data_IF_563077039766
#
_entry.id   IF_563077039766
#
_cell.length_a   1.000
_cell.length_b   1.000
_cell.length_c   1.000
_cell.angle_alpha   90.00
_cell.angle_beta   90.00
_cell.angle_gamma   90.00
#
_symmetry.space_group_name_H-M   'P 1'
#
loop_
_entity.id
_entity.type
_entity.pdbx_description
1 polymer ?
#
# COMPACT_ATOMS: atom_id res chain seq x y z
N UNK A 1 14.45 -11.02 16.06
CA UNK A 1 16.01 -10.44 15.06
C UNK A 1 15.48 -10.78 14.17
N UNK A 2 14.35 -9.99 13.18
CA UNK A 2 13.81 -10.32 12.02
C UNK A 2 14.70 -9.58 10.89
N UNK A 3 15.78 -10.38 10.18
CA UNK A 3 16.25 -9.58 8.64
C UNK A 3 15.02 -9.02 7.68
N UNK A 4 15.61 -8.07 7.86
CA UNK A 4 14.69 -6.95 7.14
C UNK A 4 15.32 -7.77 5.63
N UNK A 5 14.06 -8.11 5.10
CA UNK A 5 14.15 -8.30 3.48
C UNK A 5 14.15 -6.80 2.39
N UNK A 6 15.43 -6.50 2.95
CA UNK A 6 15.23 -5.27 1.72
C UNK A 6 14.70 -6.30 0.42
N UNK A 7 13.97 -5.71 -0.46
CA UNK A 7 13.48 -6.17 -1.60
C UNK A 7 14.18 -5.35 -2.07
N UNK A 8 15.66 -6.01 -2.86
CA UNK A 8 16.28 -5.02 -3.50
C UNK A 8 15.70 -4.91 -5.20
N UNK A 9 15.09 -3.35 -5.76
CA UNK A 9 14.68 -3.13 -7.09
C UNK A 9 16.03 -3.80 -8.13
N UNK A 10 15.31 -4.61 -9.13
CA UNK A 10 16.16 -5.09 -10.14
C UNK A 10 16.37 -4.01 -11.46
N UNK A 11 16.41 -3.74 -12.35
CA UNK A 11 16.10 -2.75 -13.28
C UNK A 11 15.10 -3.68 -14.33
N UNK A 12 15.78 -5.13 -14.43
CA UNK A 12 14.65 -6.00 -15.07
C UNK A 12 13.44 -6.31 -14.17
N UNK A 13 12.98 -5.84 -13.39
CA UNK A 13 11.83 -5.13 -12.91
C UNK A 13 11.11 -4.40 -12.54
N UNK A 14 11.54 -3.25 -13.83
CA UNK A 14 11.37 -1.82 -13.76
C UNK A 14 10.53 -1.98 -15.50
N UNK A 15 9.15 -2.14 -15.89
CA UNK A 15 8.15 -2.21 -17.14
C UNK A 15 8.38 -0.44 -17.79
N UNK A 16 9.97 -0.10 -18.30
CA UNK A 16 10.00 1.20 -18.64
C UNK A 16 9.11 1.40 -19.83
N UNK A 17 8.92 0.39 -20.70
CA UNK A 17 8.15 0.46 -21.90
C UNK A 17 7.01 0.80 -22.14
N UNK A 18 6.15 0.23 -20.91
CA UNK A 18 4.77 0.86 -19.86
C UNK A 18 4.41 2.05 -19.73
N UNK A 19 5.75 3.15 -19.31
CA UNK A 19 5.52 4.40 -19.49
C UNK A 19 5.31 4.97 -20.33
N UNK A 20 4.90 6.33 -20.73
CA UNK A 20 5.15 7.36 -21.27
C UNK A 20 6.71 7.29 -22.10
N UNK A 21 6.80 7.50 -23.50
CA UNK A 21 8.09 7.68 -23.86
C UNK A 21 9.22 9.01 -23.05
N UNK A 22 8.12 9.91 -22.83
CA UNK A 22 8.91 11.22 -22.17
C UNK A 22 8.90 11.14 -20.58
N UNK A 23 8.49 10.11 -20.09
CA UNK A 23 8.69 10.11 -18.51
C UNK A 23 9.65 9.10 -18.60
N UNK A 24 10.04 8.21 -19.13
CA UNK A 24 11.32 7.42 -18.83
C UNK A 24 12.95 7.48 -18.33
N UNK A 25 12.99 8.82 -19.63
CA UNK A 25 14.38 9.36 -19.18
C UNK A 25 14.54 9.88 -17.71
N UNK A 26 13.71 10.61 -17.05
CA UNK A 26 13.37 10.57 -15.97
C UNK A 26 13.17 10.28 -14.70
N UNK A 27 12.21 9.11 -15.19
CA UNK A 27 11.81 7.48 -13.88
C UNK A 27 13.63 6.99 -14.08
N UNK A 28 14.47 6.87 -14.99
CA UNK A 28 15.69 6.51 -14.69
C UNK A 28 16.88 7.16 -14.45
N UNK A 29 16.56 8.62 -14.00
CA UNK A 29 17.29 9.31 -13.88
C UNK A 29 16.67 10.12 -12.34
N UNK A 30 15.84 9.46 -11.83
CA UNK A 30 15.29 10.01 -10.92
C UNK A 30 15.85 8.93 -9.72
N UNK A 31 15.94 7.65 -10.19
CA UNK A 31 16.42 6.60 -9.77
C UNK A 31 17.90 6.27 -9.49
N UNK A 32 18.30 6.96 -10.38
CA UNK A 32 19.82 7.69 -10.27
C UNK A 32 20.38 8.34 -9.18
N UNK A 33 19.95 9.77 -9.27
CA UNK A 33 19.92 10.91 -8.70
C UNK A 33 18.76 11.39 -9.25
N UNK A 34 18.10 11.70 -8.24
CA UNK A 34 17.29 12.65 -7.62
C UNK A 34 17.14 14.15 -7.71
N UNK A 35 18.35 14.73 -7.21
CA UNK A 35 18.21 15.97 -7.24
C UNK A 35 18.94 16.43 -8.67
N UNK A 36 19.38 16.01 -9.76
CA UNK A 36 20.01 16.09 -10.89
C UNK A 36 17.94 16.27 -12.01
N UNK A 37 17.46 15.62 -11.36
CA UNK A 37 16.05 16.04 -12.63
C UNK A 37 15.00 17.48 -12.24
N UNK A 38 15.62 17.94 -11.31
CA UNK A 38 14.78 19.18 -11.09
C UNK A 38 13.38 18.77 -10.08
N UNK A 39 13.09 20.02 -9.74
CA UNK A 39 11.85 19.96 -8.56
C UNK A 39 10.59 19.31 -9.45
N UNK A 40 10.15 20.07 -10.44
CA UNK A 40 8.69 20.33 -10.88
C UNK A 40 8.82 19.03 -11.78
N UNK A 41 9.89 18.10 -12.02
CA UNK A 41 9.79 16.99 -12.66
C UNK A 41 9.80 15.54 -11.85
N UNK A 42 10.52 15.90 -11.02
CA UNK A 42 9.93 14.44 -9.91
C UNK A 42 8.99 14.64 -9.21
N UNK A 43 8.31 16.19 -9.20
CA UNK A 43 6.67 15.48 -9.10
C UNK A 43 5.88 15.07 -10.02
N UNK A 44 6.36 15.49 -11.28
CA UNK A 44 5.38 14.47 -12.18
C UNK A 44 6.05 12.96 -12.48
N UNK A 45 7.08 12.51 -11.76
CA UNK A 45 7.61 11.56 -12.25
C UNK A 45 6.53 10.21 -10.93
N UNK A 46 6.78 11.13 -9.59
CA UNK A 46 5.93 10.68 -8.58
C UNK A 46 4.54 10.70 -9.16
N UNK A 47 4.01 11.55 -9.75
CA UNK A 47 2.24 11.28 -10.40
C UNK A 47 2.46 10.01 -11.66
N UNK A 48 3.48 9.79 -12.01
CA UNK A 48 3.31 8.93 -13.02
C UNK A 48 3.42 7.72 -12.97
N UNK A 49 4.47 7.72 -11.84
CA UNK A 49 4.24 6.25 -11.05
C UNK A 49 3.28 5.62 -10.33
N UNK A 50 2.63 6.30 -9.70
CA UNK A 50 1.32 6.41 -8.83
C UNK A 50 -0.08 6.08 -9.70
N UNK A 51 -0.11 6.40 -10.94
CA UNK A 51 -0.52 6.24 -12.12
C UNK A 51 -0.84 5.13 -12.26
N UNK A 52 1.07 4.90 -12.78
CA UNK A 52 0.53 3.02 -13.31
C UNK A 52 0.17 2.26 -12.32
N UNK A 53 0.70 2.31 -10.91
CA UNK A 53 0.35 1.74 -9.82
C UNK A 53 -0.86 1.24 -9.35
N UNK A 54 -1.85 1.99 -9.84
CA UNK A 54 -3.39 1.30 -9.75
C UNK A 54 -3.82 0.87 -10.81
N UNK A 55 -3.37 1.30 -12.19
CA UNK A 55 -4.27 0.79 -13.86
C UNK A 55 -3.48 -0.39 -13.65
N UNK A 56 -2.53 -0.66 -13.26
CA UNK A 56 -1.61 -2.26 -13.75
C UNK A 56 -1.64 -3.14 -11.76
N UNK A 57 -2.20 -3.72 -11.78
CA UNK A 57 -2.46 -5.04 -10.92
C UNK A 57 -1.13 -5.30 -10.79
N UNK A 58 -0.65 -5.51 -11.35
CA UNK A 58 0.49 -6.79 -11.73
C UNK A 58 2.08 -5.76 -11.41
N UNK A 59 1.73 -4.50 -11.12
CA UNK A 59 2.84 -3.41 -11.31
C UNK A 59 2.81 -2.44 -10.01
N UNK A 60 1.64 -2.92 -8.84
CA UNK A 60 1.93 -2.21 -7.93
C UNK A 60 2.98 -2.28 -6.70
N UNK A 61 3.47 -3.05 -6.47
CA UNK A 61 4.60 -3.99 -5.13
C UNK A 61 5.77 -3.44 -6.41
N UNK A 62 5.55 -3.52 -7.89
CA UNK A 62 7.16 -3.12 -8.58
C UNK A 62 7.29 -1.62 -8.38
N UNK A 63 6.31 -0.38 -8.13
CA UNK A 63 6.00 0.62 -8.35
C UNK A 63 6.48 1.08 -6.85
N UNK A 64 5.83 0.61 -5.64
CA UNK A 64 6.15 0.78 -4.70
C UNK A 64 7.55 0.70 -4.37
N UNK A 65 8.26 -0.22 -4.84
CA UNK A 65 9.88 -0.15 -4.87
C UNK A 65 10.49 0.61 -5.40
N UNK A 66 10.12 1.35 -6.40
CA UNK A 66 10.67 2.34 -7.27
C UNK A 66 10.16 3.75 -6.32
N UNK A 67 9.27 4.06 -5.95
CA UNK A 67 8.82 4.84 -5.09
C UNK A 67 10.12 4.97 -3.68
N UNK A 68 10.20 3.95 -3.19
CA UNK A 68 10.96 3.84 -2.14
C UNK A 68 12.56 4.03 -2.04
N UNK A 69 12.99 3.47 -3.10
CA UNK A 69 14.57 3.51 -3.60
C UNK A 69 14.79 5.11 -4.09
N UNK A 70 13.81 6.10 -4.66
CA UNK A 70 13.48 7.36 -5.46
C UNK A 70 13.70 8.46 -3.85
N UNK A 71 12.52 7.76 -2.92
CA UNK A 71 12.59 8.77 -1.59
C UNK A 71 13.82 7.93 -0.69
N UNK A 72 14.02 6.94 -0.62
CA UNK A 72 15.50 7.26 0.19
C UNK A 72 16.69 7.77 -0.20
N UNK A 73 16.73 7.69 -2.07
CA UNK A 73 17.99 8.28 -2.40
C UNK A 73 18.03 9.91 -2.61
N UNK A 74 16.72 10.39 -2.44
CA UNK A 74 16.10 11.64 -2.38
C UNK A 74 16.22 12.14 -0.90
N UNK A 75 15.89 11.36 -0.04
CA UNK A 75 16.50 11.53 1.94
C UNK A 75 17.98 11.62 1.68
N UNK A 76 19.00 10.93 1.22
CA UNK A 76 20.25 10.75 1.54
C UNK A 76 20.87 12.05 1.16
N UNK A 77 20.32 12.51 -0.38
CA UNK A 77 21.03 13.67 -0.95
C UNK A 77 20.22 14.94 -0.34
N UNK A 78 19.41 15.24 0.65
CA UNK A 78 19.11 16.52 0.91
C UNK A 78 19.26 16.60 2.53
N UNK A 79 19.30 15.33 3.35
CA UNK A 79 19.35 15.05 4.54
C UNK A 79 20.58 16.42 5.25
N UNK A 80 20.95 17.19 4.53
CA UNK A 80 22.01 18.39 5.06
C UNK A 80 21.90 19.48 3.88
N UNK A 81 20.88 19.26 3.11
CA UNK A 81 20.66 20.81 2.97
C UNK A 81 19.96 21.60 4.02
N UNK A 82 20.36 22.79 3.53
CA UNK A 82 19.97 23.99 4.94
C UNK A 82 18.43 23.77 4.29
N UNK A 83 17.72 24.03 3.87
CA UNK A 83 15.98 23.26 3.22
C UNK A 83 15.77 22.51 2.63
N UNK A 84 15.76 21.04 2.90
CA UNK A 84 15.46 19.88 2.59
C UNK A 84 14.01 20.17 1.37
N UNK A 85 13.77 19.63 0.48
CA UNK A 85 12.58 19.56 -0.25
C UNK A 85 11.67 18.91 -0.82
N UNK A 86 12.45 17.64 -0.71
CA UNK A 86 11.62 16.36 -0.91
C UNK A 86 10.74 16.37 -2.08
N UNK A 87 10.78 16.65 -3.27
CA UNK A 87 9.69 17.21 -4.23
C UNK A 87 9.39 16.07 -4.65
N UNK A 88 9.53 14.66 -4.70
CA UNK A 88 9.74 13.25 -5.08
C UNK A 88 8.38 12.69 -4.16
N UNK A 89 8.83 12.94 -2.70
CA UNK A 89 7.81 12.63 -1.90
C UNK A 89 6.93 13.25 -1.78
N UNK A 90 6.80 14.68 -1.53
CA UNK A 90 5.77 15.42 -1.65
C UNK A 90 5.19 15.07 -2.75
N UNK A 91 5.31 15.07 -4.01
CA UNK A 91 4.72 14.95 -5.06
C UNK A 91 3.75 13.36 -5.13
N UNK A 92 4.64 12.49 -4.38
CA UNK A 92 4.18 11.08 -4.11
C UNK A 92 2.86 11.44 -3.31
N UNK A 93 2.85 11.99 -2.14
CA UNK A 93 1.54 11.92 -1.08
C UNK A 93 1.13 13.12 -1.13
N UNK A 94 1.00 13.97 -2.29
CA UNK A 94 -0.19 14.76 -2.67
C UNK A 94 -1.22 14.01 -4.03
N UNK A 95 -0.41 13.31 -4.83
CA UNK A 95 -1.36 12.54 -5.55
C UNK A 95 -1.96 11.42 -4.70
N UNK A 96 -1.14 10.69 -4.08
CA UNK A 96 -2.15 9.31 -3.22
C UNK A 96 -3.55 10.17 -2.41
N UNK A 97 -3.36 11.52 -1.82
CA UNK A 97 -4.31 12.12 -1.44
C UNK A 97 -5.26 12.46 -2.07
N UNK A 98 -4.65 12.99 -3.45
CA UNK A 98 -6.31 13.22 -4.57
C UNK A 98 -6.94 12.08 -4.68
N UNK A 99 -5.96 11.08 -5.22
CA UNK A 99 -6.73 9.55 -5.60
C UNK A 99 -7.69 8.94 -4.75
N UNK A 100 -7.19 9.40 -3.48
CA UNK A 100 -7.99 8.86 -2.30
C UNK A 100 -9.15 9.58 -2.10
N UNK A 101 -9.31 11.15 -2.46
CA UNK A 101 -10.40 11.79 -2.10
C UNK A 101 -11.67 11.07 -3.56
N UNK A 102 -11.31 11.03 -4.51
CA UNK A 102 -11.88 10.22 -5.82
C UNK A 102 -11.87 8.54 -5.73
N UNK A 103 -11.53 8.03 -4.63
CA UNK A 103 -11.90 6.73 -4.31
C UNK A 103 -13.02 5.98 -4.76
N UNK A 104 -14.46 6.97 -4.42
CA UNK A 104 -15.39 6.48 -4.81
C UNK A 104 -15.61 6.08 -6.17
N UNK A 105 -15.22 6.92 -7.29
CA UNK A 105 -15.01 6.98 -8.59
C UNK A 105 -14.37 6.12 -9.32
N UNK A 106 -13.30 6.36 -8.62
CA UNK A 106 -11.91 4.82 -9.15
C UNK A 106 -13.14 3.75 -8.79
N UNK A 107 -13.25 3.31 -7.72
CA UNK A 107 -13.69 2.41 -7.70
C UNK A 107 -15.22 1.77 -7.77
N UNK A 108 -15.77 2.92 -8.63
CA UNK A 108 -17.13 2.87 -9.65
C UNK A 108 -16.86 2.34 -11.10
N UNK A 109 -15.75 3.23 -11.88
CA UNK A 109 -14.86 2.41 -12.57
C UNK A 109 -14.74 1.44 -13.17
N UNK A 110 -13.80 1.01 -12.16
CA UNK A 110 -12.99 -0.53 -11.53
C UNK A 110 -12.60 -0.74 -10.44
N UNK A 111 -13.32 -1.92 -9.95
CA UNK A 111 -12.98 -2.49 -8.30
C UNK A 111 -11.45 -2.62 -8.28
N UNK A 112 -11.35 -3.35 -9.72
CA UNK A 112 -9.60 -3.86 -9.55
C UNK A 112 -8.75 -2.31 -9.25
N UNK A 113 -9.13 -1.13 -10.31
CA UNK A 113 -8.12 0.19 -10.07
C UNK A 113 -8.21 -0.17 -8.47
N UNK A 114 -9.35 0.76 -7.70
CA UNK A 114 -9.57 0.26 -6.62
C UNK A 114 -8.66 -0.72 -5.29
N UNK A 115 -9.03 -1.95 -5.94
CA UNK A 115 -7.92 -2.60 -4.93
C UNK A 115 -6.09 -2.71 -5.20
N UNK A 116 -5.60 -2.40 -6.34
CA UNK A 116 -4.13 -1.84 -6.72
C UNK A 116 -3.87 -1.05 -6.13
N UNK A 117 -4.74 0.06 -6.17
CA UNK A 117 -4.68 1.49 -5.30
C UNK A 117 -4.35 0.98 -3.93
N UNK A 118 -5.16 0.16 -3.27
CA UNK A 118 -5.00 -0.15 -1.64
C UNK A 118 -3.76 -0.74 -1.63
N UNK A 119 -4.05 -1.39 -2.30
CA UNK A 119 -2.66 -2.97 -2.26
C UNK A 119 -0.70 -2.09 -2.38
N UNK A 120 -1.58 -1.11 -3.77
CA UNK A 120 -0.20 0.00 -3.44
C UNK A 120 0.19 0.81 -2.32
N UNK A 121 -1.00 1.13 -1.61
CA UNK A 121 -0.10 2.21 -0.26
C UNK A 121 -0.10 1.14 0.34
N UNK A 122 -0.27 -0.20 0.67
CA UNK A 122 0.28 -1.39 1.37
C UNK A 122 1.93 -1.36 0.86
N UNK A 123 2.11 -1.26 -0.18
CA UNK A 123 3.35 -1.92 -0.34
C UNK A 123 4.07 -0.18 -0.21
N UNK A 124 3.49 0.70 -0.35
CA UNK A 124 4.65 2.10 0.17
C UNK A 124 4.44 2.21 1.91
N UNK A 125 3.70 1.85 2.48
CA UNK A 125 3.35 1.61 4.14
C UNK A 125 4.92 0.90 4.89
N UNK A 126 5.09 -0.35 3.98
CA UNK A 126 5.72 -1.55 4.00
C UNK A 126 7.69 -0.72 3.75
N UNK A 127 7.47 -0.30 2.69
CA UNK A 127 8.70 -0.14 2.36
C UNK A 127 9.62 1.64 2.15
N UNK A 128 8.43 2.72 1.91
CA UNK A 128 9.12 4.31 2.54
C UNK A 128 8.52 4.26 3.78
N UNK A 129 9.85 4.82 4.34
CA UNK A 129 10.28 4.53 5.75
C UNK A 129 10.43 6.67 6.22
N UNK A 130 10.54 6.83 7.12
CA UNK A 130 10.52 8.12 7.66
C UNK A 130 12.40 7.99 8.69
N UNK A 131 12.36 8.41 8.83
CA UNK A 131 13.64 8.78 9.69
C UNK A 131 13.47 7.94 11.18
N UNK A 132 12.45 7.40 11.68
CA UNK A 132 12.32 6.25 12.29
C UNK A 132 12.33 5.33 11.94
N UNK A 133 12.49 5.06 11.21
CA UNK A 133 11.80 3.53 10.25
C UNK A 133 10.05 3.02 10.15
N UNK A 134 8.97 4.13 10.30
CA UNK A 134 8.22 4.19 10.79
C UNK A 134 7.28 3.96 9.37
N UNK A 135 6.39 4.04 8.99
CA UNK A 135 5.57 4.80 7.10
C UNK A 135 5.07 6.09 7.74
N UNK A 136 5.49 6.73 6.61
CA UNK A 136 5.00 8.27 6.48
C UNK A 136 3.56 8.72 7.09
N UNK A 137 3.57 9.54 8.33
CA UNK A 137 2.46 9.53 8.67
C UNK A 137 1.13 9.32 7.88
N UNK A 138 1.20 10.42 6.53
CA UNK A 138 0.51 10.33 5.57
C UNK A 138 -0.33 9.01 4.74
N UNK A 139 0.82 8.86 4.51
CA UNK A 139 0.63 7.66 3.47
C UNK A 139 -0.17 5.84 4.58
N UNK A 140 0.14 6.32 6.44
CA UNK A 140 -0.28 5.25 6.99
C UNK A 140 -1.75 5.62 7.21
N UNK A 141 -1.91 6.74 7.57
CA UNK A 141 -3.49 7.40 7.54
C UNK A 141 -4.14 7.09 6.29
N UNK A 142 -3.77 7.33 5.43
CA UNK A 142 -4.98 7.33 3.98
C UNK A 142 -4.69 5.31 3.50
N UNK A 143 -3.92 5.06 4.07
CA UNK A 143 -3.96 3.35 4.08
C UNK A 143 -4.87 3.04 5.60
N UNK A 144 -4.92 3.45 6.66
CA UNK A 144 -5.96 3.21 7.75
C UNK A 144 -7.15 3.27 7.23
N UNK A 145 -7.59 4.54 6.37
CA UNK A 145 -9.11 5.13 5.72
C UNK A 145 -9.34 4.46 4.52
N UNK A 146 -8.04 3.19 3.68
CA UNK A 146 -8.83 2.74 2.58
C UNK A 146 -9.07 1.00 3.69
N UNK A 147 -8.57 0.58 4.12
CA UNK A 147 -8.74 -0.62 4.98
C UNK A 147 -10.16 -0.41 5.85
N UNK A 148 -9.79 0.83 6.31
CA UNK A 148 -11.59 1.13 6.69
C UNK A 148 -12.84 1.00 6.06
N UNK A 149 -13.05 1.67 4.81
CA UNK A 149 -13.21 1.63 3.61
C UNK A 149 -13.65 -0.09 3.30
N UNK A 150 -12.52 -0.69 2.93
CA UNK A 150 -12.64 -1.99 2.44
C UNK A 150 -13.73 -2.91 3.83
N UNK A 151 -13.59 -2.59 5.04
CA UNK A 151 -13.93 -3.25 6.21
C UNK A 151 -15.53 -3.39 6.06
N UNK A 152 -15.79 -2.02 5.30
CA UNK A 152 -17.44 -1.74 5.54
C UNK A 152 -18.40 -1.73 4.35
N UNK A 153 -19.83 -2.11 4.28
CA UNK A 153 -20.46 -1.68 2.94
C UNK A 153 -20.30 -0.75 2.13
N UNK A 154 -20.11 -0.62 0.27
CA UNK A 154 -21.06 -1.85 0.29
C UNK A 154 -19.56 -2.67 -0.38
N UNK A 155 -18.32 -2.24 0.12
CA UNK A 155 -16.85 -3.05 -0.58
C UNK A 155 -16.73 -4.06 0.18
N UNK A 156 -17.10 -4.26 1.94
CA UNK A 156 -16.89 -5.73 2.41
C UNK A 156 -18.16 -6.53 2.12
N UNK A 157 -18.65 -6.65 1.12
CA UNK A 157 -19.90 -8.05 0.16
C UNK A 157 -19.28 -8.05 -0.83
N UNK A 158 -17.99 -7.42 -1.44
CA UNK A 158 -16.70 -7.59 -2.53
C UNK A 158 -15.97 -8.61 -2.14
N UNK A 159 -15.60 -10.10 -2.96
CA UNK A 159 -14.99 -10.89 -2.83
C UNK A 159 -13.59 -10.48 -3.13
N UNK A 160 -13.42 -9.43 -4.42
CA UNK A 160 -12.48 -8.90 -5.01
C UNK A 160 -11.30 -8.10 -3.32
N UNK A 161 -12.15 -7.04 -2.61
CA UNK A 161 -12.14 -6.03 -1.78
C UNK A 161 -12.11 -7.12 -0.81
N UNK A 162 -12.89 -7.86 -0.21
CA UNK A 162 -12.81 -8.73 0.91
C UNK A 162 -11.09 -9.78 1.31
N UNK A 163 -10.59 -10.01 0.15
CA UNK A 163 -9.40 -11.02 -0.40
C UNK A 163 -8.77 -9.79 0.05
N UNK A 164 -8.75 -8.67 -0.73
CA UNK A 164 -7.92 -7.43 -0.73
C UNK A 164 -6.98 -7.38 0.77
N UNK A 165 -8.12 -6.89 1.36
CA UNK A 165 -7.91 -7.09 3.09
C UNK A 165 -7.29 -7.61 3.82
N UNK A 166 -7.52 -8.95 3.67
CA UNK A 166 -7.10 -10.23 4.39
C UNK A 166 -5.73 -9.73 3.89
N UNK A 167 -5.39 -9.86 2.65
CA UNK A 167 -4.03 -10.21 2.29
C UNK A 167 -3.52 -9.25 2.48
N UNK A 168 -3.88 -7.76 2.86
CA UNK A 168 -2.77 -6.54 3.16
C UNK A 168 -2.66 -6.73 4.82
N UNK A 169 -3.51 -7.03 5.80
CA UNK A 169 -3.53 -7.68 6.84
C UNK A 169 -2.88 -8.22 7.55
N UNK A 170 -2.76 -9.85 6.36
CA UNK A 170 -1.79 -10.85 6.79
C UNK A 170 -0.76 -10.18 6.57
N UNK A 171 0.02 -9.62 5.29
CA UNK A 171 1.26 -9.66 5.64
C UNK A 171 1.65 -8.28 5.94
N UNK A 172 1.04 -7.26 6.55
CA UNK A 172 1.59 -6.11 6.94
C UNK A 172 0.49 -5.86 8.30
N UNK A 173 -0.13 -6.68 9.12
CA UNK A 173 -1.03 -6.22 10.08
C UNK A 173 -0.20 -5.87 11.34
N UNK A 174 1.04 -6.80 11.55
CA UNK A 174 1.36 -6.39 12.40
C UNK A 174 2.67 -4.97 12.88
N UNK A 175 3.19 -5.10 11.67
CA UNK A 175 3.73 -3.86 11.03
C UNK A 175 2.76 -2.06 11.63
N UNK A 176 1.35 -1.71 10.71
CA UNK A 176 0.37 -1.28 11.29
C UNK A 176 0.02 -1.09 12.46
N UNK A 177 -0.25 -2.52 13.31
CA UNK A 177 -0.57 -2.20 14.68
C UNK A 177 0.35 -1.73 15.55
N UNK A 178 1.35 -1.89 15.31
CA UNK A 178 2.59 -1.53 16.34
C UNK A 178 2.44 0.19 15.75
N UNK A 179 2.93 0.42 14.68
CA UNK A 179 2.72 2.12 14.04
C UNK A 179 1.51 3.02 14.75
N UNK A 180 0.20 2.53 14.81
CA UNK A 180 -0.99 3.08 15.31
C UNK A 180 -1.67 2.39 15.89
N UNK A 181 -1.13 1.44 17.31
CA UNK A 181 -2.18 0.91 17.95
C UNK A 181 -3.79 1.21 17.71
N UNK A 182 -4.22 2.44 18.14
CA UNK A 182 -5.37 3.04 18.15
C UNK A 182 -6.57 3.16 17.07
N UNK A 183 -5.38 3.17 15.97
CA UNK A 183 -5.99 3.02 14.39
C UNK A 183 -6.60 1.56 14.27
N UNK A 184 -5.42 0.83 14.39
CA UNK A 184 -6.01 -0.66 14.49
C UNK A 184 -7.17 -1.00 15.37
N UNK A 185 -6.96 -0.56 16.62
CA UNK A 185 -8.28 -1.38 17.31
C UNK A 185 -9.35 -0.67 16.65
N UNK A 186 -9.46 0.62 16.34
CA UNK A 186 -10.82 1.07 15.50
C UNK A 186 -11.30 0.08 14.34
N UNK A 187 -9.97 -0.21 13.60
CA UNK A 187 -10.12 -1.43 12.37
C UNK A 187 -10.82 -2.26 12.84
N UNK A 188 -10.48 -2.78 13.73
CA UNK A 188 -11.09 -4.29 14.51
C UNK A 188 -12.27 -3.96 14.99
N UNK A 189 -13.06 -3.24 15.53
CA UNK A 189 -13.97 -3.02 16.37
C UNK A 189 -15.14 -3.01 14.72
N UNK A 190 -14.49 -2.22 13.47
CA UNK A 190 -15.38 -2.23 12.14
C UNK A 190 -15.46 -3.74 11.55
N UNK A 191 -14.23 -4.32 11.49
CA UNK A 191 -14.59 -5.77 11.18
C UNK A 191 -15.64 -6.93 12.07
N UNK A 192 -15.22 -6.57 13.60
CA UNK A 192 -16.25 -7.37 13.93
C UNK A 192 -17.67 -7.27 13.77
N UNK A 193 -17.94 -5.90 13.93
CA UNK A 193 -19.19 -5.04 13.20
C UNK A 193 -19.68 -5.99 11.77
N UNK A 194 -18.97 -5.56 11.31
CA UNK A 194 -19.40 -6.13 9.76
C UNK A 194 -19.26 -8.08 9.48
N UNK A 195 -18.87 -8.74 10.63
CA UNK A 195 -18.84 -9.52 10.78
C UNK A 195 -20.15 -10.24 11.46
N UNK A 196 -20.31 -9.27 12.34
CA UNK A 196 -21.97 -9.97 12.88
C UNK A 196 -22.77 -9.07 11.79
N UNK A 197 -23.15 -8.75 11.27
CA UNK A 197 -23.85 -8.04 10.04
C UNK A 197 -24.95 -9.16 9.42
N UNK A 198 -25.90 -9.26 9.28
CA UNK A 198 -26.84 -10.41 8.97
C UNK A 198 -26.76 -10.31 7.55
N UNK A 199 -26.42 -9.04 6.83
CA UNK A 199 -26.10 -8.96 5.41
C UNK A 199 -24.62 -9.75 4.42
N UNK A 200 -23.78 -10.29 5.85
CA UNK A 200 -22.74 -10.56 5.28
C UNK A 200 -22.64 -12.13 4.92
N UNK A 201 -22.21 -12.17 3.69
CA UNK A 201 -22.27 -13.45 2.85
C UNK A 201 -21.32 -14.44 4.09
N UNK A 202 -21.13 -16.03 3.62
CA UNK A 202 -20.40 -16.79 4.43
C UNK A 202 -19.14 -16.56 3.96
N UNK A 203 -18.35 -16.39 2.90
CA UNK A 203 -17.23 -16.60 2.34
C UNK A 203 -16.39 -15.12 2.87
N UNK A 204 -17.07 -14.01 3.28
CA UNK A 204 -16.95 -12.82 3.48
C UNK A 204 -16.34 -12.71 5.33
N UNK A 205 -17.63 -13.69 5.71
CA UNK A 205 -17.54 -13.80 7.44
C UNK A 205 -16.68 -14.54 7.42
N UNK A 206 -15.59 -16.16 6.60
CA UNK A 206 -14.34 -16.36 7.10
C UNK A 206 -13.47 -15.57 6.68
N UNK A 207 -13.53 -15.10 6.19
CA UNK A 207 -12.41 -14.39 5.66
C UNK A 207 -12.28 -13.17 7.18
N UNK A 208 -13.23 -12.16 7.47
CA UNK A 208 -13.37 -11.39 8.54
C UNK A 208 -13.16 -12.41 10.10
N UNK A 209 -13.56 -13.54 9.84
CA UNK A 209 -13.09 -14.58 11.10
C UNK A 209 -11.49 -14.38 11.24
N UNK A 210 -10.88 -14.79 10.55
CA UNK A 210 -9.54 -15.01 10.27
C UNK A 210 -8.52 -13.99 10.20
N UNK A 211 -9.40 -12.66 9.95
CA UNK A 211 -8.49 -11.59 10.62
C UNK A 211 -8.52 -11.08 11.59
N UNK A 212 -9.79 -11.51 12.40
CA UNK A 212 -9.86 -11.28 13.90
C UNK A 212 -9.10 -12.14 14.95
N UNK A 213 -9.33 -13.50 14.41
CA UNK A 213 -8.23 -14.28 14.99
C UNK A 213 -6.53 -14.02 14.71
N UNK A 214 -6.17 -13.81 13.83
CA UNK A 214 -5.02 -13.66 13.48
C UNK A 214 -4.64 -12.19 14.71
N UNK A 215 -5.46 -11.17 14.19
CA UNK A 215 -5.10 -9.89 15.22
C UNK A 215 -4.90 -10.46 16.91
N UNK A 216 -6.06 -11.25 17.20
CA UNK A 216 -5.75 -11.66 19.00
C UNK A 216 -5.29 -12.83 18.62
N UNK A 217 -4.07 -13.44 18.16
CA UNK A 217 -3.05 -14.09 17.84
C UNK A 217 -1.60 -13.35 17.84
N UNK A 218 -1.45 -11.94 17.97
CA UNK A 218 -0.78 -11.27 18.04
C UNK A 218 -0.01 -11.13 16.40
N UNK A 219 -0.67 -11.43 15.15
CA UNK A 219 -0.41 -11.31 14.02
C UNK A 219 0.66 -12.90 13.75
N UNK A 220 0.60 -13.18 14.24
CA UNK A 220 1.14 -15.07 13.85
C UNK A 220 0.06 -16.07 13.40
N UNK A 221 0.42 -16.76 12.33
CA UNK A 221 -0.63 -17.39 11.66
C UNK A 221 -0.21 -19.08 12.86
N UNK A 222 -1.00 -19.44 13.54
CA UNK A 222 -1.44 -20.39 13.89
C UNK A 222 -0.75 -22.25 12.94
N UNK A 223 -0.19 -23.07 13.60
CA UNK A 223 0.15 -23.87 12.30
C UNK A 223 -1.11 -24.58 12.22
N UNK A 224 -2.31 -24.44 12.91
CA UNK A 224 -3.77 -25.15 12.78
C UNK A 224 -4.27 -23.75 11.69
N UNK A 225 -3.94 -22.56 11.82
CA UNK A 225 -4.43 -21.86 10.61
C UNK A 225 -4.07 -22.12 9.51
N UNK A 226 -2.59 -22.29 8.94
CA UNK A 226 -1.59 -22.86 7.97
C UNK A 226 -2.56 -23.61 6.73
N UNK A 227 -2.74 -25.03 7.82
CA UNK A 227 -3.34 -25.83 7.47
C UNK A 227 -4.89 -26.16 7.11
N UNK A 228 -5.96 -25.21 7.45
CA UNK A 228 -6.83 -24.92 7.10
C UNK A 228 -7.31 -24.06 5.87
N UNK A 229 -6.34 -22.94 6.13
CA UNK A 229 -6.46 -22.45 4.42
C UNK A 229 -5.83 -23.01 3.12
N UNK A 230 -4.70 -23.44 3.19
CA UNK A 230 -4.22 -24.37 2.13
C UNK A 230 -5.13 -24.75 1.14
N UNK A 231 -6.77 -25.25 1.77
CA UNK A 231 -7.18 -26.09 1.08
C UNK A 231 -8.30 -24.92 0.92
N UNK A 232 -8.67 -23.69 1.37
CA UNK A 232 -9.54 -22.84 1.06
C UNK A 232 -9.01 -21.68 -0.19
N UNK A 233 -7.64 -21.61 -0.14
CA UNK A 233 -7.58 -20.70 -1.42
C UNK A 233 -7.52 -21.39 -2.79
N UNK A 234 -7.19 -22.82 -2.81
CA UNK A 234 -7.20 -23.79 -3.87
C UNK A 234 -8.68 -24.11 -4.19
N UNK A 235 -9.24 -23.37 -3.92
CA UNK A 235 -10.86 -23.42 -4.86
C UNK A 235 -11.44 -21.98 -5.33
#
# INVERSE_FOLDING_TARGET
MTKGRQFELTLSEIDLESYIPEAQPYILQALEDPKSVGRVILIEVANTIVNRAWEDKGYNGTAAKICSQICEKEFQAEKHDVIPTYAFRNGLIHQLTLLYDDREEMRATNIDYWVSFVQFQAGLFDLVKDSTGSGLTTITNILYDCLEDLAKPPCIHNSKEAVALWTILTSIGYNLSKDSPQRMQKLMVILRESFLSQKTNTKTRDILLNIIELNAGGWKMSSALESYYFNIIAL
#
